data_IF_389383896914
#
_entry.id   IF_389383896914
#
_cell.length_a   1.000
_cell.length_b   1.000
_cell.length_c   1.000
_cell.angle_alpha   90.00
_cell.angle_beta   90.00
_cell.angle_gamma   90.00
#
_symmetry.space_group_name_H-M   'P 1'
#
loop_
_entity.id
_entity.type
_entity.pdbx_description
1 polymer ?
#
# COMPACT_ATOMS: atom_id res chain seq x y z
N UNK A 1 75.19 5.57 -27.25
CA UNK A 1 73.93 5.39 -27.21
C UNK A 1 73.33 5.41 -25.39
N UNK A 2 72.36 6.40 -25.69
CA UNK A 2 71.97 6.46 -24.58
C UNK A 2 70.61 5.69 -23.52
N UNK A 3 70.91 6.03 -22.39
CA UNK A 3 69.86 4.89 -21.96
C UNK A 3 69.32 6.36 -21.21
N UNK A 4 67.39 6.14 -21.18
CA UNK A 4 66.47 7.37 -20.80
C UNK A 4 66.41 6.50 -19.72
N UNK A 5 66.49 6.80 -18.33
CA UNK A 5 65.83 6.47 -17.33
C UNK A 5 64.96 7.21 -16.42
N UNK A 6 64.10 7.28 -17.30
CA UNK A 6 62.59 7.93 -16.37
C UNK A 6 62.57 7.51 -15.64
N UNK A 7 62.76 8.46 -14.32
CA UNK A 7 62.56 8.08 -12.63
C UNK A 7 60.74 8.40 -13.22
N UNK A 8 60.13 7.56 -12.46
CA UNK A 8 58.62 7.67 -12.43
C UNK A 8 58.37 8.15 -11.33
N UNK A 9 58.13 9.97 -10.90
CA UNK A 9 57.58 10.72 -9.57
C UNK A 9 56.52 9.61 -9.56
N UNK A 10 56.04 9.16 -8.40
CA UNK A 10 54.57 9.15 -7.61
C UNK A 10 54.36 9.94 -7.45
N UNK A 11 53.45 10.59 -8.17
CA UNK A 11 52.50 11.51 -7.64
C UNK A 11 51.98 10.77 -6.21
N UNK A 12 52.02 11.43 -5.20
CA UNK A 12 50.96 10.69 -3.93
C UNK A 12 49.91 11.34 -3.77
N UNK A 13 49.11 10.80 -4.32
CA UNK A 13 47.61 11.49 -4.37
C UNK A 13 47.30 11.71 -3.10
N UNK A 14 47.16 12.35 -2.29
CA UNK A 14 47.28 12.57 -0.84
C UNK A 14 45.53 12.10 -1.34
N UNK A 15 44.52 10.53 -1.19
CA UNK A 15 43.04 10.84 -1.08
C UNK A 15 42.81 11.71 0.33
N UNK A 16 42.12 12.99 0.32
CA UNK A 16 41.94 13.13 1.27
C UNK A 16 40.38 11.97 0.96
N UNK A 17 40.61 11.41 2.48
CA UNK A 17 39.04 10.39 2.41
C UNK A 17 38.28 11.46 3.12
N UNK A 18 37.32 11.91 2.02
CA UNK A 18 35.92 12.79 2.39
C UNK A 18 35.44 11.04 3.10
N UNK A 19 34.96 11.20 4.16
CA UNK A 19 33.91 10.24 4.68
C UNK A 19 32.52 10.24 4.31
N UNK A 20 32.30 9.16 3.30
CA UNK A 20 31.05 9.20 2.86
C UNK A 20 30.04 9.96 4.11
N UNK A 21 29.62 11.32 3.74
CA UNK A 21 28.39 12.12 4.41
C UNK A 21 27.35 10.72 4.61
N UNK A 22 27.45 10.67 5.65
CA UNK A 22 25.95 10.08 5.94
C UNK A 22 24.89 10.68 5.76
N UNK A 23 24.45 10.66 4.93
CA UNK A 23 22.74 11.11 4.52
C UNK A 23 22.25 10.65 5.62
N UNK A 24 21.82 11.75 6.51
CA UNK A 24 21.04 11.76 7.48
C UNK A 24 19.62 11.48 6.55
N UNK A 25 19.13 10.18 6.76
CA UNK A 25 17.41 9.64 6.07
C UNK A 25 17.22 9.46 7.69
N UNK A 26 16.43 10.99 7.41
CA UNK A 26 15.61 11.12 8.09
C UNK A 26 14.30 10.05 8.26
N UNK A 27 13.79 10.38 9.23
CA UNK A 27 12.36 9.28 9.47
C UNK A 27 11.18 9.57 8.31
N UNK A 28 11.25 10.61 7.86
CA UNK A 28 10.89 11.19 6.42
C UNK A 28 11.00 10.48 5.65
N UNK A 29 11.69 10.02 5.08
CA UNK A 29 12.35 9.60 4.25
C UNK A 29 12.70 8.10 3.78
N UNK A 30 12.51 7.72 5.08
CA UNK A 30 12.25 5.97 5.47
C UNK A 30 10.72 6.13 5.42
N UNK A 31 9.82 6.53 5.94
CA UNK A 31 8.41 6.83 6.04
C UNK A 31 7.80 6.33 4.29
N UNK A 32 8.74 7.65 3.11
CA UNK A 32 8.63 7.48 1.60
C UNK A 32 8.75 6.43 1.75
N UNK A 33 10.10 5.84 1.76
CA UNK A 33 10.59 4.82 1.17
C UNK A 33 9.12 3.03 1.87
N UNK A 34 8.59 3.31 2.58
CA UNK A 34 7.44 2.39 3.26
C UNK A 34 6.51 2.19 2.19
N UNK A 35 6.14 3.88 1.82
CA UNK A 35 4.81 3.75 1.45
C UNK A 35 4.95 3.66 0.14
N UNK A 36 6.80 3.86 -0.41
CA UNK A 36 6.97 3.41 -1.56
C UNK A 36 6.36 2.16 -2.24
N UNK A 37 6.82 2.01 -1.64
CA UNK A 37 7.02 -0.68 -0.84
C UNK A 37 5.67 -0.98 -0.97
N UNK A 38 4.70 -0.35 0.14
CA UNK A 38 3.26 -0.79 0.38
C UNK A 38 2.75 -0.33 -1.58
N UNK A 39 2.96 0.21 -1.84
CA UNK A 39 2.47 0.65 -3.22
C UNK A 39 2.87 0.19 -4.18
N UNK A 40 3.61 -0.41 -3.98
CA UNK A 40 4.20 -1.64 -5.64
C UNK A 40 3.84 -2.91 -5.00
N UNK A 41 3.78 -3.26 -3.80
CA UNK A 41 3.08 -4.51 -3.49
C UNK A 41 1.88 -4.95 -3.76
N UNK A 42 1.18 -3.57 -3.45
CA UNK A 42 -0.39 -3.49 -3.82
C UNK A 42 -0.73 -3.76 -5.00
N UNK A 43 -0.22 -3.37 -6.08
CA UNK A 43 0.05 -2.81 -7.53
C UNK A 43 0.41 -4.35 -8.03
N UNK A 44 1.64 -5.26 -7.28
CA UNK A 44 1.66 -6.41 -7.93
C UNK A 44 0.70 -7.42 -7.42
N UNK A 45 0.22 -7.22 -6.41
CA UNK A 45 -1.20 -8.04 -5.84
C UNK A 45 -2.37 -7.73 -7.08
N UNK A 46 -2.56 -6.52 -7.15
CA UNK A 46 -3.34 -6.81 -8.19
C UNK A 46 -3.17 -6.98 -9.36
N UNK A 47 -2.42 -6.96 -10.18
CA UNK A 47 -1.65 -7.36 -11.32
C UNK A 47 -1.89 -8.93 -11.61
N UNK A 48 -1.09 -9.82 -10.79
CA UNK A 48 -1.14 -11.03 -10.19
C UNK A 48 -2.46 -11.54 -9.85
N UNK A 49 -3.39 -11.23 -8.89
CA UNK A 49 -4.72 -11.43 -9.46
C UNK A 49 -5.48 -10.99 -10.67
N UNK A 50 -5.54 -10.03 -11.33
CA UNK A 50 -6.09 -9.90 -12.59
C UNK A 50 -5.84 -10.63 -13.61
N UNK A 51 -4.73 -11.21 -13.52
CA UNK A 51 -4.12 -12.16 -14.93
C UNK A 51 -4.99 -13.29 -14.25
N UNK A 52 -5.13 -14.12 -12.69
CA UNK A 52 -5.39 -15.15 -12.62
C UNK A 52 -7.09 -14.68 -12.97
N UNK A 53 -7.31 -14.03 -12.87
CA UNK A 53 -9.23 -13.28 -13.63
C UNK A 53 -9.41 -13.26 -15.08
N UNK A 54 -8.21 -12.98 -15.54
CA UNK A 54 -8.59 -12.75 -17.19
C UNK A 54 -8.50 -14.41 -17.93
N UNK A 55 -8.35 -14.93 -17.07
CA UNK A 55 -8.62 -16.33 -18.07
C UNK A 55 -9.92 -16.93 -18.18
N UNK A 56 -11.21 -16.39 -18.07
CA UNK A 56 -12.63 -17.01 -17.74
C UNK A 56 -13.40 -16.17 -17.68
N UNK A 57 -13.12 -15.20 -19.09
CA UNK A 57 -14.55 -14.25 -19.46
C UNK A 57 -14.24 -14.10 -20.80
N UNK A 58 -15.08 -15.35 -21.81
CA UNK A 58 -15.39 -14.77 -23.42
C UNK A 58 -16.98 -15.69 -23.14
N UNK A 59 -18.22 -15.06 -23.04
CA UNK A 59 -19.01 -15.60 -23.42
C UNK A 59 -19.73 -14.06 -23.83
N UNK A 60 -20.06 -13.75 -24.86
CA UNK A 60 -20.42 -12.33 -25.32
C UNK A 60 -22.19 -12.85 -26.05
N UNK A 61 -22.98 -11.61 -25.44
CA UNK A 61 -24.05 -11.63 -26.36
C UNK A 61 -24.48 -10.16 -25.93
N UNK A 62 -25.62 -9.61 -27.47
CA UNK A 62 -25.31 -7.99 -27.22
C UNK A 62 -26.80 -7.27 -26.96
N UNK A 63 -26.67 -6.31 -26.61
CA UNK A 63 -27.42 -4.54 -26.91
C UNK A 63 -29.12 -5.07 -26.91
N UNK A 64 -29.50 -4.34 -25.93
CA UNK A 64 -30.88 -3.69 -26.67
C UNK A 64 -30.81 -2.26 -25.86
N UNK A 65 -31.25 -1.34 -26.55
CA UNK A 65 -30.57 0.10 -26.30
C UNK A 65 -32.15 0.95 -25.55
N UNK A 66 -32.00 1.04 -24.34
CA UNK A 66 -33.49 2.20 -23.83
C UNK A 66 -33.12 3.68 -23.74
N UNK A 67 -33.78 4.49 -24.69
CA UNK A 67 -33.52 5.57 -24.48
C UNK A 67 -34.93 5.65 -22.86
N UNK A 68 -34.02 5.59 -21.88
CA UNK A 68 -35.13 6.11 -20.40
C UNK A 68 -34.29 7.35 -20.79
N UNK A 69 -35.28 8.07 -20.61
CA UNK A 69 -35.66 9.98 -20.72
C UNK A 69 -35.19 10.48 -19.39
N UNK A 70 -33.98 11.53 -19.25
CA UNK A 70 -33.91 12.50 -18.37
C UNK A 70 -34.78 13.02 -17.85
N UNK A 71 -35.69 12.71 -16.89
CA UNK A 71 -36.39 13.02 -16.12
C UNK A 71 -36.58 13.02 -14.97
N UNK A 72 -35.35 13.89 -14.44
CA UNK A 72 -35.37 14.44 -12.72
C UNK A 72 -34.21 15.84 -12.53
N UNK A 73 -33.98 16.56 -13.30
CA UNK A 73 -33.66 17.52 -12.53
C UNK A 73 -34.53 18.45 -12.09
N UNK A 74 -34.20 17.69 -10.21
CA UNK A 74 -35.19 18.32 -9.58
C UNK A 74 -35.31 18.06 -8.34
N UNK A 75 -35.17 16.30 -8.61
CA UNK A 75 -35.44 15.83 -7.13
C UNK A 75 -33.65 15.65 -6.74
N UNK A 76 -33.44 15.95 -5.17
CA UNK A 76 -32.51 15.32 -4.70
C UNK A 76 -32.46 14.03 -4.67
N UNK A 77 -31.98 13.09 -5.50
CA UNK A 77 -31.98 11.82 -5.56
C UNK A 77 -30.60 11.72 -5.25
N UNK A 78 -30.91 10.72 -3.62
CA UNK A 78 -29.74 9.95 -3.10
C UNK A 78 -28.78 8.78 -4.23
N UNK A 79 -27.95 9.53 -4.69
CA UNK A 79 -27.26 8.57 -5.82
C UNK A 79 -25.78 8.07 -5.10
N UNK A 80 -25.33 6.65 -5.56
CA UNK A 80 -24.56 6.34 -5.02
C UNK A 80 -23.32 6.93 -5.29
N UNK A 81 -23.02 7.41 -6.10
CA UNK A 81 -22.50 8.79 -6.87
C UNK A 81 -22.05 9.96 -5.26
N UNK A 82 -23.53 10.71 -5.52
CA UNK A 82 -23.53 11.57 -4.14
C UNK A 82 -23.09 11.41 -2.85
N UNK A 83 -23.16 10.14 -2.65
CA UNK A 83 -23.00 9.49 -1.42
C UNK A 83 -21.18 9.29 -1.50
N UNK A 84 -20.49 8.64 -2.26
CA UNK A 84 -19.59 9.06 -2.50
C UNK A 84 -18.67 10.17 -2.69
N UNK A 85 -19.54 11.01 -3.55
CA UNK A 85 -18.37 12.45 -2.83
C UNK A 85 -18.79 12.92 -1.69
N UNK A 86 -19.93 12.75 -0.88
CA UNK A 86 -20.18 13.26 0.21
C UNK A 86 -18.88 12.82 1.24
N UNK A 87 -19.03 11.82 1.33
CA UNK A 87 -18.12 10.89 2.10
C UNK A 87 -16.38 11.26 1.60
N UNK A 88 -16.39 10.93 0.75
CA UNK A 88 -14.79 11.79 0.23
C UNK A 88 -14.73 13.16 0.65
N UNK A 89 -15.54 14.42 0.67
CA UNK A 89 -15.66 15.71 1.11
C UNK A 89 -15.08 15.33 2.56
N UNK A 90 -16.06 14.48 3.96
CA UNK A 90 -16.21 14.21 4.63
C UNK A 90 -14.49 14.16 5.42
N UNK A 91 -13.92 12.56 4.47
CA UNK A 91 -12.92 12.05 4.69
C UNK A 91 -11.63 13.78 4.16
N UNK A 92 -11.76 14.01 3.43
CA UNK A 92 -11.11 15.90 3.40
C UNK A 92 -10.81 16.62 4.36
N UNK A 93 -12.44 16.76 4.99
CA UNK A 93 -12.41 17.59 5.51
C UNK A 93 -11.62 17.27 7.42
N UNK A 94 -11.62 15.56 7.69
CA UNK A 94 -10.88 15.31 8.69
C UNK A 94 -9.60 15.77 8.88
N UNK A 95 -8.73 16.31 7.58
CA UNK A 95 -7.49 16.32 7.72
C UNK A 95 -6.83 15.35 8.32
N UNK A 96 -6.62 14.19 8.03
CA UNK A 96 -5.91 13.18 9.20
C UNK A 96 -4.56 13.37 9.04
N UNK A 97 -3.84 14.09 7.69
CA UNK A 97 -3.06 14.25 7.86
C UNK A 97 -2.05 15.48 8.24
N UNK A 98 -3.12 16.77 9.11
CA UNK A 98 -2.75 17.40 9.32
C UNK A 98 -2.58 16.94 10.84
N UNK A 99 -3.36 16.68 11.48
CA UNK A 99 -3.48 16.00 12.56
C UNK A 99 -2.85 15.62 13.29
N UNK A 100 -2.29 14.46 12.27
CA UNK A 100 -1.07 13.72 12.27
C UNK A 100 0.46 14.27 12.52
N UNK A 101 0.94 15.48 12.24
CA UNK A 101 1.79 16.13 12.15
C UNK A 101 1.62 16.93 13.39
N UNK A 102 0.59 16.98 14.08
CA UNK A 102 0.81 18.26 15.40
C UNK A 102 0.46 17.31 16.30
N UNK A 103 0.47 15.99 16.31
CA UNK A 103 -0.01 15.23 17.65
C UNK A 103 0.37 13.41 17.01
N UNK A 104 1.84 13.67 17.84
CA UNK A 104 2.60 12.01 17.60
C UNK A 104 1.57 10.87 18.20
N UNK A 105 0.52 11.10 19.12
CA UNK A 105 -0.16 10.08 19.83
C UNK A 105 -1.32 10.05 18.88
N UNK A 106 -2.39 10.92 18.19
CA UNK A 106 -3.08 10.82 17.08
C UNK A 106 -2.31 10.34 15.74
N UNK A 107 -1.41 10.54 15.68
CA UNK A 107 -0.55 9.99 14.25
C UNK A 107 -0.30 8.79 14.93
N UNK A 108 0.16 7.56 15.44
CA UNK A 108 0.28 6.54 15.79
C UNK A 108 -1.55 5.62 16.02
N UNK A 109 -1.84 6.22 16.74
CA UNK A 109 -2.99 5.57 16.85
C UNK A 109 -3.92 5.12 15.64
N UNK A 110 -3.90 6.46 14.51
CA UNK A 110 -4.61 6.77 13.49
C UNK A 110 -3.79 5.53 12.49
N UNK A 111 -2.81 5.61 12.44
CA UNK A 111 -1.71 4.62 11.44
C UNK A 111 -2.40 3.02 11.70
N UNK A 112 -2.20 2.48 13.04
CA UNK A 112 -2.52 1.27 13.97
C UNK A 112 -4.05 1.04 13.39
N UNK A 113 -4.92 1.97 13.72
CA UNK A 113 -6.03 1.92 13.55
C UNK A 113 -6.76 1.63 11.96
N UNK A 114 -5.99 2.44 10.90
CA UNK A 114 -6.01 2.34 9.54
C UNK A 114 -5.60 0.89 9.16
N UNK A 115 -4.41 0.97 9.17
CA UNK A 115 -3.76 -0.65 9.18
C UNK A 115 -4.13 -1.95 9.70
N UNK A 116 -4.99 -1.82 10.60
CA UNK A 116 -5.67 -2.81 11.59
C UNK A 116 -7.45 -2.96 10.96
N UNK A 117 -7.98 -1.88 10.15
CA UNK A 117 -9.11 -1.86 9.35
C UNK A 117 -8.58 -2.43 8.08
N UNK A 118 -7.83 -2.18 7.20
CA UNK A 118 -7.19 -2.63 5.73
C UNK A 118 -7.01 -4.08 5.92
N UNK A 119 -6.39 -4.90 7.47
CA UNK A 119 -6.32 -6.01 7.63
C UNK A 119 -7.56 -6.94 7.96
N UNK A 120 -8.58 -6.10 8.85
CA UNK A 120 -9.82 -6.73 8.85
C UNK A 120 -10.50 -6.79 8.04
N UNK A 121 -10.94 -5.94 6.82
CA UNK A 121 -11.50 -6.35 5.79
C UNK A 121 -11.15 -6.80 4.47
N UNK A 122 -9.72 -7.06 4.29
CA UNK A 122 -8.80 -7.98 3.91
C UNK A 122 -9.27 -9.45 4.06
N UNK A 123 -9.13 -10.08 5.62
CA UNK A 123 -9.22 -10.66 6.38
C UNK A 123 -10.83 -11.13 6.23
N UNK A 124 -11.70 -10.22 6.32
CA UNK A 124 -13.32 -10.98 6.18
C UNK A 124 -13.26 -11.36 4.56
N UNK A 125 -13.25 -10.45 3.55
CA UNK A 125 -13.42 -10.89 2.23
C UNK A 125 -12.70 -11.92 1.98
N UNK A 126 -11.19 -12.24 2.35
CA UNK A 126 -10.36 -13.13 1.67
C UNK A 126 -11.20 -15.05 2.71
N UNK A 127 -11.84 -14.93 3.64
CA UNK A 127 -12.01 -16.01 4.51
C UNK A 127 -13.43 -16.31 3.90
N UNK A 128 -14.53 -15.26 3.91
CA UNK A 128 -15.89 -15.32 3.19
C UNK A 128 -15.68 -16.57 1.82
N UNK A 129 -14.87 -15.87 0.88
CA UNK A 129 -14.35 -16.79 -0.08
C UNK A 129 -13.62 -17.77 -0.15
N UNK A 130 -12.90 -18.03 0.73
CA UNK A 130 -12.41 -19.16 1.01
C UNK A 130 -13.04 -20.56 1.19
N UNK A 131 -13.78 -19.68 2.88
CA UNK A 131 -14.79 -21.14 3.01
C UNK A 131 -15.60 -21.36 1.72
N UNK A 132 -16.42 -20.29 1.23
CA UNK A 132 -17.31 -20.53 0.11
C UNK A 132 -16.68 -21.83 -0.96
N UNK A 133 -15.59 -21.68 -1.17
CA UNK A 133 -14.86 -22.89 -2.10
C UNK A 133 -14.17 -24.12 -1.15
N UNK A 134 -14.65 -24.25 0.19
CA UNK A 134 -14.31 -25.35 0.89
C UNK A 134 -12.80 -25.19 1.17
N UNK A 135 -12.39 -24.27 1.22
CA UNK A 135 -10.58 -23.99 0.99
C UNK A 135 -10.67 -23.61 2.90
N UNK A 136 -9.44 -24.45 2.85
CA UNK A 136 -8.73 -24.12 4.87
C UNK A 136 -8.30 -22.79 4.56
N UNK A 137 -9.00 -21.81 5.42
CA UNK A 137 -8.53 -20.28 5.69
C UNK A 137 -6.76 -20.19 6.63
N UNK A 138 -6.71 -21.47 7.39
CA UNK A 138 -5.52 -20.98 8.33
C UNK A 138 -4.44 -20.72 7.43
N UNK A 139 -4.22 -21.06 6.35
CA UNK A 139 -2.42 -20.88 5.27
C UNK A 139 -2.68 -19.28 5.48
N UNK A 140 -3.81 -18.79 5.04
CA UNK A 140 -4.24 -17.16 4.79
C UNK A 140 -3.73 -16.54 5.90
N UNK A 141 -4.91 -16.93 6.72
CA UNK A 141 -4.89 -16.26 8.61
C UNK A 141 -3.15 -15.99 9.45
N UNK A 142 -2.49 -16.90 8.83
CA UNK A 142 -1.01 -16.92 9.33
C UNK A 142 -0.02 -16.04 8.57
N UNK A 143 0.02 -15.81 7.15
CA UNK A 143 0.49 -15.28 6.59
C UNK A 143 -0.33 -13.68 6.43
N UNK A 144 -1.19 -13.20 6.46
CA UNK A 144 -2.22 -12.08 6.45
C UNK A 144 -1.40 -11.74 8.59
N UNK A 145 -1.62 -12.48 9.08
CA UNK A 145 -1.09 -12.23 10.43
C UNK A 145 0.66 -11.59 10.24
N UNK A 146 1.03 -12.53 9.83
CA UNK A 146 2.42 -12.20 9.20
C UNK A 146 3.07 -10.58 8.92
N UNK A 147 2.28 -10.15 8.15
CA UNK A 147 2.28 -9.22 7.42
C UNK A 147 1.52 -8.29 8.38
N UNK A 148 0.99 -8.11 9.09
CA UNK A 148 0.50 -7.58 10.24
C UNK A 148 1.77 -6.90 11.39
N UNK A 149 2.25 -8.56 11.72
CA UNK A 149 2.95 -8.23 12.66
C UNK A 149 4.55 -7.06 11.97
N UNK A 150 4.49 -7.33 10.84
CA UNK A 150 5.75 -6.81 10.06
C UNK A 150 5.92 -5.76 9.48
N UNK A 151 4.36 -5.22 9.45
CA UNK A 151 3.66 -4.02 9.70
C UNK A 151 4.01 -2.49 10.99
N UNK A 152 4.18 -3.47 12.14
CA UNK A 152 4.35 -2.97 13.23
C UNK A 152 3.48 -3.25 13.93
N UNK A 153 2.04 -3.92 13.60
CA UNK A 153 0.69 -3.56 14.33
C UNK A 153 0.79 -4.28 15.74
N UNK A 154 0.62 -3.64 16.81
CA UNK A 154 0.11 -4.59 18.21
C UNK A 154 -0.78 -5.31 18.23
N UNK A 155 -0.48 -6.52 18.55
CA UNK A 155 -1.56 -7.56 18.56
C UNK A 155 -0.77 -8.97 19.47
N UNK A 156 -1.48 -10.30 19.30
CA UNK A 156 -0.90 -11.44 19.98
C UNK A 156 -1.04 -12.51 19.25
N UNK A 157 -0.37 -13.43 19.17
CA UNK A 157 -0.09 -14.54 18.67
C UNK A 157 -1.12 -15.76 19.68
N UNK A 158 -1.95 -16.54 18.53
CA UNK A 158 -2.87 -17.56 19.11
C UNK A 158 -2.95 -18.61 18.20
N UNK A 159 -2.94 -19.86 19.08
CA UNK A 159 -2.59 -21.27 17.77
C UNK A 159 -1.10 -20.90 16.60
N UNK A 160 -0.27 -20.06 16.90
CA UNK A 160 0.52 -19.93 15.82
C UNK A 160 -0.15 -18.83 15.03
N UNK A 161 -0.92 -17.88 14.93
CA UNK A 161 -1.12 -16.78 14.06
C UNK A 161 -1.48 -15.69 14.45
N UNK A 162 -0.71 -14.50 14.33
CA UNK A 162 -0.89 -13.28 15.17
C UNK A 162 -2.60 -12.79 14.73
N UNK A 163 -2.46 -12.04 15.39
CA UNK A 163 -3.92 -11.12 15.63
C UNK A 163 -4.03 -9.86 16.37
#
# INVERSE_FOLDING_TARGET
>A
MTNITLSTQHYRIHRSDVEPVKEKTTEKDIFAKSITAVRNSFISLSTSLSDRFSLHQQTDIPTTHFHRGNASEGRAVLTSKTVKDFMLQKLNSLDIKGNASKDPAYARQTCEAILSAVYSNNKDQCCKLLISKGVSITPFLKEIGEAAQNAGLPGEIKNGVFT
#
